data_IF_700388060384
#
_entry.id   IF_700388060384
#
_cell.length_a   1.000
_cell.length_b   1.000
_cell.length_c   1.000
_cell.angle_alpha   90.00
_cell.angle_beta   90.00
_cell.angle_gamma   90.00
#
_symmetry.space_group_name_H-M   'P 1'
#
loop_
_entity.id
_entity.type
_entity.pdbx_description
1 polymer ?
#
# COMPACT_ATOMS: atom_id res chain seq x y z
N UNK A 1 25.11 6.01 -15.73
CA UNK A 1 24.58 5.17 -15.92
C UNK A 1 22.99 5.00 -15.28
N UNK A 2 22.02 4.37 -15.87
CA UNK A 2 20.45 5.14 -15.61
C UNK A 2 20.37 4.24 -14.50
N UNK A 3 19.63 4.52 -13.64
CA UNK A 3 18.80 4.27 -12.74
C UNK A 3 17.38 3.78 -12.68
N UNK A 4 17.12 2.62 -13.00
CA UNK A 4 15.79 2.42 -13.50
C UNK A 4 14.52 1.94 -12.87
N UNK A 5 13.74 3.17 -12.33
CA UNK A 5 13.05 3.01 -11.21
C UNK A 5 12.15 1.79 -11.84
N UNK A 6 11.94 0.71 -10.94
CA UNK A 6 10.79 0.09 -11.31
C UNK A 6 10.05 -0.53 -9.76
N UNK A 7 8.43 -0.31 -10.39
CA UNK A 7 7.87 -0.59 -9.78
C UNK A 7 7.75 -2.17 -8.81
N UNK A 8 7.67 -1.58 -7.57
CA UNK A 8 7.94 -3.00 -6.53
C UNK A 8 6.29 -3.12 -6.41
N UNK A 9 5.86 -4.36 -6.92
CA UNK A 9 4.67 -4.73 -6.84
C UNK A 9 4.29 -5.74 -5.62
N UNK A 10 5.31 -6.34 -4.95
CA UNK A 10 5.73 -7.87 -4.66
C UNK A 10 4.97 -7.55 -3.57
N UNK A 11 5.79 -6.32 -2.72
CA UNK A 11 5.17 -6.31 -1.28
C UNK A 11 3.65 -6.46 -1.03
N UNK A 12 2.84 -5.93 -1.99
CA UNK A 12 1.38 -6.33 -1.93
C UNK A 12 0.37 -7.10 -2.95
N UNK A 13 1.59 -7.45 -3.70
CA UNK A 13 0.90 -9.19 -3.92
C UNK A 13 1.04 -10.24 -3.00
N UNK A 14 2.17 -10.26 -2.38
CA UNK A 14 1.79 -11.32 -1.36
C UNK A 14 1.09 -11.11 -0.27
N UNK A 15 1.04 -9.89 0.50
CA UNK A 15 -0.54 -9.16 0.99
C UNK A 15 -1.20 -9.94 0.19
N UNK A 16 -1.85 -9.04 -0.72
CA UNK A 16 -2.90 -9.45 -1.14
C UNK A 16 -3.53 -11.28 -1.45
N UNK A 17 -2.06 -12.08 -2.02
CA UNK A 17 -2.46 -13.61 -1.98
C UNK A 17 -2.37 -14.20 -0.98
N UNK A 18 -2.29 -13.63 0.37
CA UNK A 18 -2.15 -14.30 1.99
C UNK A 18 -3.71 -13.93 2.06
N UNK A 19 -4.69 -13.21 1.63
CA UNK A 19 -5.78 -13.28 1.93
C UNK A 19 -6.95 -14.26 1.05
N UNK A 20 -6.30 -14.92 0.02
CA UNK A 20 -7.33 -15.72 -0.77
C UNK A 20 -7.65 -15.21 -2.11
N UNK A 21 -6.50 -14.41 -2.52
CA UNK A 21 -6.52 -14.32 -3.99
C UNK A 21 -7.65 -13.05 -4.40
N UNK A 22 -7.26 -11.70 -3.95
CA UNK A 22 -7.37 -10.82 -4.44
C UNK A 22 -6.56 -10.06 -5.62
N UNK A 23 -6.85 -11.05 -6.71
CA UNK A 23 -5.85 -10.21 -7.66
C UNK A 23 -5.97 -9.05 -8.45
N UNK A 24 -7.77 -8.93 -8.06
CA UNK A 24 -8.51 -7.74 -9.37
C UNK A 24 -8.11 -6.21 -8.09
N UNK A 25 -7.86 -6.90 -6.97
CA UNK A 25 -7.34 -5.49 -5.65
C UNK A 25 -6.51 -4.72 -6.58
N UNK A 26 -5.30 -5.71 -6.68
CA UNK A 26 -3.94 -4.47 -7.08
C UNK A 26 -4.25 -3.50 -7.62
N UNK A 27 -5.50 -3.59 -8.84
CA UNK A 27 -5.29 -2.93 -10.15
C UNK A 27 -5.82 -1.51 -9.80
N UNK A 28 -6.29 -1.78 -8.51
CA UNK A 28 -7.29 -0.05 -7.79
C UNK A 28 -5.92 0.42 -7.31
N UNK A 29 -4.98 -0.21 -7.24
CA UNK A 29 -3.75 1.10 -6.61
C UNK A 29 -2.41 1.09 -8.01
N UNK A 30 -1.75 2.68 -7.74
CA UNK A 30 -0.69 2.84 -8.28
C UNK A 30 0.82 2.94 -7.62
N UNK A 31 1.32 2.50 -8.10
CA UNK A 31 2.81 2.16 -7.54
C UNK A 31 3.78 3.72 -7.11
N UNK A 32 3.38 4.56 -6.06
CA UNK A 32 4.25 5.73 -6.61
C UNK A 32 5.58 5.49 -6.06
N UNK A 33 6.55 5.11 -5.34
CA UNK A 33 7.58 5.10 -5.15
C UNK A 33 7.97 3.85 -3.84
N UNK A 34 9.57 3.81 -3.87
CA UNK A 34 9.99 3.57 -2.88
C UNK A 34 10.56 3.95 -2.31
N UNK A 35 10.89 4.09 -0.57
CA UNK A 35 11.81 4.34 0.09
C UNK A 35 12.90 3.57 0.14
N UNK A 36 14.17 4.05 -0.20
CA UNK A 36 15.30 2.79 0.11
C UNK A 36 15.83 3.25 1.68
N UNK A 37 15.62 3.65 2.33
CA UNK A 37 15.84 3.96 3.58
C UNK A 37 15.03 3.02 4.68
N UNK A 38 13.60 3.24 4.44
CA UNK A 38 12.77 2.34 5.60
C UNK A 38 12.59 1.42 4.28
N UNK A 39 12.64 1.09 3.59
CA UNK A 39 12.32 0.07 2.51
C UNK A 39 10.56 0.14 2.43
N UNK A 40 10.03 0.78 2.44
CA UNK A 40 8.32 0.92 2.23
C UNK A 40 8.35 1.33 1.22
N UNK A 41 7.26 0.35 0.89
CA UNK A 41 7.07 0.67 -0.78
C UNK A 41 5.23 1.77 -0.89
N UNK A 42 5.06 2.31 -1.60
CA UNK A 42 3.99 3.67 -1.36
C UNK A 42 2.96 3.33 -2.23
N UNK A 43 2.06 2.69 -1.83
CA UNK A 43 0.93 2.29 -3.25
C UNK A 43 -0.46 3.53 -3.13
N UNK A 44 -0.90 3.91 -4.40
CA UNK A 44 -1.65 4.86 -4.17
C UNK A 44 -3.44 4.34 -4.79
N UNK A 45 -4.52 4.51 -3.85
CA UNK A 45 -5.56 4.48 -4.21
C UNK A 45 -5.75 4.89 -5.49
N UNK A 46 -6.37 4.77 -6.65
CA UNK A 46 -6.84 5.16 -7.93
C UNK A 46 -8.06 6.56 -7.64
N UNK A 47 -8.88 5.56 -6.68
CA UNK A 47 -10.05 6.41 -6.51
C UNK A 47 -10.24 6.83 -5.33
N UNK A 48 -9.79 6.58 -4.14
CA UNK A 48 -10.19 7.37 -2.84
C UNK A 48 -9.07 8.57 -2.56
N UNK A 49 -8.03 8.01 -3.52
CA UNK A 49 -6.22 8.72 -3.62
C UNK A 49 -6.10 8.82 -1.92
N UNK A 50 -6.10 7.60 -1.11
CA UNK A 50 -5.44 7.28 0.03
C UNK A 50 -3.87 6.10 -0.17
N UNK A 51 -3.32 6.48 0.53
CA UNK A 51 -2.37 5.73 0.81
C UNK A 51 -1.96 4.43 1.42
N UNK A 52 -1.73 3.35 0.81
CA UNK A 52 -1.19 1.94 1.50
C UNK A 52 0.63 1.94 1.54
N UNK A 53 0.97 1.93 2.81
CA UNK A 53 2.09 1.42 2.66
C UNK A 53 2.65 0.52 3.13
N UNK A 54 3.90 -0.15 2.93
CA UNK A 54 3.81 -2.18 2.72
C UNK A 54 5.66 -2.16 3.08
N UNK A 55 6.02 -2.33 3.94
CA UNK A 55 7.47 -2.59 3.75
C UNK A 55 7.50 -3.61 3.02
N UNK A 56 9.24 -3.93 2.64
CA UNK A 56 9.34 -5.25 1.66
C UNK A 56 9.49 -6.22 2.65
N UNK A 57 9.04 -6.59 4.05
CA UNK A 57 9.41 -7.93 4.57
C UNK A 57 7.46 -7.97 4.74
N UNK A 58 6.72 -6.88 4.38
CA UNK A 58 5.40 -7.75 4.30
C UNK A 58 4.33 -6.58 5.51
N UNK A 59 5.29 -6.14 6.61
CA UNK A 59 4.26 -5.28 7.43
C UNK A 59 4.03 -4.42 6.74
N UNK A 60 2.78 -3.78 7.08
CA UNK A 60 1.97 -2.47 6.92
C UNK A 60 1.97 -1.29 7.31
N UNK A 61 2.13 -0.69 7.04
CA UNK A 61 2.35 0.99 7.92
C UNK A 61 1.00 1.70 7.22
N UNK A 62 0.46 2.84 8.39
CA UNK A 62 0.14 3.84 8.38
C UNK A 62 0.47 5.30 8.33
N UNK A 63 0.64 6.46 7.49
CA UNK A 63 0.78 7.52 8.17
C UNK A 63 -0.06 8.43 8.83
N UNK A 64 0.74 8.85 9.31
CA UNK A 64 -0.52 9.60 10.61
C UNK A 64 0.45 11.04 10.70
N UNK A 65 0.08 12.10 11.22
CA UNK A 65 0.50 13.43 11.82
C UNK A 65 1.72 13.10 12.15
N UNK A 66 1.58 12.27 13.03
CA UNK A 66 2.85 12.26 14.10
C UNK A 66 3.79 11.30 13.48
N UNK A 67 3.86 10.88 12.13
CA UNK A 67 4.91 10.24 11.67
C UNK A 67 3.84 8.83 10.92
N UNK A 68 4.92 7.56 11.11
CA UNK A 68 4.34 6.39 10.33
C UNK A 68 4.40 5.49 11.26
N UNK A 69 3.27 4.77 11.54
CA UNK A 69 3.14 4.13 12.38
C UNK A 69 2.73 2.62 11.72
N UNK A 70 3.24 1.32 12.83
CA UNK A 70 2.94 -0.35 12.14
C UNK A 70 0.99 -0.41 12.06
N UNK A 71 0.77 -0.85 11.32
CA UNK A 71 -1.04 -1.05 11.22
C UNK A 71 -1.31 -2.28 10.85
N UNK A 72 -2.27 -2.97 10.82
CA UNK A 72 -2.54 -3.93 10.61
C UNK A 72 -3.18 -4.09 9.11
N UNK A 73 -2.80 -4.78 8.37
CA UNK A 73 -2.94 -5.14 6.76
C UNK A 73 -4.37 -5.25 6.40
N UNK A 74 -5.07 -5.75 6.83
CA UNK A 74 -6.73 -6.01 6.10
C UNK A 74 -7.07 -4.59 6.68
N UNK A 75 -7.19 -4.07 8.19
CA UNK A 75 -7.88 -2.43 8.49
C UNK A 75 -7.60 -1.51 7.68
N UNK A 76 -6.10 -1.38 7.01
CA UNK A 76 -5.70 -0.47 6.49
C UNK A 76 -5.79 -0.65 4.45
N UNK A 77 -6.38 -1.70 4.44
CA UNK A 77 -6.80 -2.41 3.08
C UNK A 77 -7.79 -1.98 2.92
N UNK A 78 -8.95 -2.54 3.84
CA UNK A 78 -10.45 -1.68 4.24
C UNK A 78 -10.51 0.14 4.05
N UNK A 79 -9.84 0.79 5.08
CA UNK A 79 -9.38 2.24 5.17
C UNK A 79 -9.42 2.67 3.81
N UNK A 80 -8.31 2.04 2.76
CA UNK A 80 -7.95 2.96 1.83
C UNK A 80 -9.34 2.79 0.66
N UNK A 81 -9.62 1.55 0.23
CA UNK A 81 -10.64 1.15 -0.64
C UNK A 81 -12.08 1.92 0.12
N UNK A 82 -12.17 2.44 1.14
CA UNK A 82 -13.86 2.29 1.72
C UNK A 82 -14.24 3.89 1.02
N UNK A 83 -14.80 3.79 -0.23
CA UNK A 83 -15.20 5.07 -0.53
C UNK A 83 -16.72 5.45 0.15
N UNK A 84 -17.25 4.11 1.03
CA UNK A 84 -18.99 5.39 1.50
C UNK A 84 -18.58 5.65 2.63
N UNK A 85 -17.51 5.38 3.60
CA UNK A 85 -17.27 6.25 4.72
C UNK A 85 -16.57 7.62 4.80
N UNK A 86 -16.16 7.78 3.45
CA UNK A 86 -15.45 8.87 3.26
C UNK A 86 -16.07 10.26 3.72
N UNK A 87 -16.49 10.02 4.21
CA UNK A 87 -17.02 10.74 5.09
C UNK A 87 -16.76 11.00 5.84
N UNK A 88 -17.16 10.62 6.35
CA UNK A 88 -17.67 10.78 7.08
C UNK A 88 -17.09 11.22 7.74
#
# INVERSE_FOLDING_TARGET
MTVTTTANWTPLEVRLNSLGGHADVIREFMWMYGDEESLIEYYKHSVTRRYLLLHQDGRCFQQTASGVIEAEFQQELRRVRNLAEGDS
#
